data_IF_755800879400
#
_entry.id   IF_755800879400
#
_cell.length_a   1.000
_cell.length_b   1.000
_cell.length_c   1.000
_cell.angle_alpha   90.00
_cell.angle_beta   90.00
_cell.angle_gamma   90.00
#
_symmetry.space_group_name_H-M   'P 1'
#
loop_
_entity.id
_entity.type
_entity.pdbx_description
1 polymer ?
#
# COMPACT_ATOMS: atom_id res chain seq x y z
N UNK A 1 -0.06 14.64 -47.57
CA UNK A 1 -0.28 13.61 -46.89
C UNK A 1 0.53 12.69 -46.12
N UNK A 2 1.60 12.59 -46.09
CA UNK A 2 2.53 11.61 -45.27
C UNK A 2 2.65 12.45 -43.85
N UNK A 3 2.49 13.87 -43.53
CA UNK A 3 3.08 14.46 -42.45
C UNK A 3 1.68 14.48 -41.91
N UNK A 4 0.89 14.28 -42.27
CA UNK A 4 -0.64 14.41 -41.66
C UNK A 4 -1.48 12.98 -41.23
N UNK A 5 -1.03 11.99 -41.25
CA UNK A 5 -0.42 10.42 -40.89
C UNK A 5 0.04 10.53 -39.84
N UNK A 6 1.32 11.01 -39.99
CA UNK A 6 2.33 11.01 -38.35
C UNK A 6 1.11 11.68 -37.23
N UNK A 7 1.12 12.83 -37.28
CA UNK A 7 0.38 13.60 -36.60
C UNK A 7 -0.76 13.29 -36.06
N UNK A 8 -1.80 12.15 -36.39
CA UNK A 8 -3.00 11.70 -36.00
C UNK A 8 -2.28 10.37 -35.15
N UNK A 9 -1.76 9.84 -35.82
CA UNK A 9 -0.66 8.60 -34.96
C UNK A 9 -0.28 8.39 -33.59
N UNK A 10 0.63 10.19 -33.41
CA UNK A 10 1.31 10.41 -32.00
C UNK A 10 -0.17 10.88 -31.18
N UNK A 11 -0.76 11.48 -31.84
CA UNK A 11 -2.19 12.00 -30.93
C UNK A 11 -2.95 10.62 -30.29
N UNK A 12 -3.30 9.61 -31.10
CA UNK A 12 -3.65 8.54 -30.99
C UNK A 12 -2.89 7.74 -29.73
N UNK A 13 -1.38 7.44 -30.20
CA UNK A 13 -0.80 6.84 -28.90
C UNK A 13 -0.67 8.28 -27.48
N UNK A 14 -0.88 8.77 -27.46
CA UNK A 14 -0.93 9.58 -26.52
C UNK A 14 -2.17 9.29 -25.52
N UNK A 15 -3.26 9.18 -25.98
CA UNK A 15 -4.69 9.32 -25.71
C UNK A 15 -4.76 8.08 -24.76
N UNK A 16 -3.86 7.27 -24.95
CA UNK A 16 -4.01 5.41 -24.58
C UNK A 16 -3.33 5.44 -23.10
N UNK A 17 -2.70 6.13 -22.67
CA UNK A 17 -1.80 6.08 -21.47
C UNK A 17 -2.77 7.05 -20.21
N UNK A 18 -3.46 7.52 -20.36
CA UNK A 18 -3.92 8.30 -19.08
C UNK A 18 -5.54 7.25 -18.47
N UNK A 19 -5.38 6.05 -19.42
CA UNK A 19 -6.25 4.73 -18.64
C UNK A 19 -5.79 4.45 -17.66
N UNK A 20 -4.89 3.90 -16.80
CA UNK A 20 -3.92 2.67 -15.85
C UNK A 20 -3.96 3.65 -14.61
N UNK A 21 -4.36 4.25 -14.11
CA UNK A 21 -3.62 4.93 -12.61
C UNK A 21 -5.12 4.47 -11.75
N UNK A 22 -6.43 4.11 -12.25
CA UNK A 22 -7.91 4.14 -11.17
C UNK A 22 -7.90 2.29 -10.84
N UNK A 23 -7.41 1.43 -11.78
CA UNK A 23 -7.30 0.20 -11.45
C UNK A 23 -6.10 -0.26 -10.62
N UNK A 24 -4.55 0.84 -10.92
CA UNK A 24 -3.61 -0.04 -10.69
C UNK A 24 -3.51 0.00 -9.43
N UNK A 25 -3.71 1.18 -8.45
CA UNK A 25 -3.62 1.28 -6.92
C UNK A 25 -3.67 -0.14 -5.85
N UNK A 26 -5.29 -0.60 -5.89
CA UNK A 26 -5.60 -1.45 -5.33
C UNK A 26 -4.64 -3.27 -5.52
N UNK A 27 -4.35 -3.46 -6.99
CA UNK A 27 -3.24 -5.18 -7.26
C UNK A 27 -2.39 -4.20 -6.83
N UNK A 28 -1.28 -2.90 -6.89
CA UNK A 28 -0.20 -3.09 -6.76
C UNK A 28 0.31 -2.83 -5.23
N UNK A 29 -1.06 -2.25 -4.09
CA UNK A 29 -1.01 -2.01 -2.74
C UNK A 29 -1.43 -3.75 -2.65
N UNK A 30 -1.98 -4.41 -2.93
CA UNK A 30 -1.97 -6.19 -2.78
C UNK A 30 -0.86 -6.79 -3.34
N UNK A 31 0.18 -6.58 -4.11
CA UNK A 31 1.13 -7.17 -4.99
C UNK A 31 2.39 -6.17 -3.93
N UNK A 32 2.65 -5.25 -3.51
CA UNK A 32 3.52 -4.86 -2.78
C UNK A 32 4.06 -5.49 -1.17
N UNK A 33 2.16 -5.47 -0.62
CA UNK A 33 2.44 -5.90 0.59
C UNK A 33 2.50 -7.97 0.49
N UNK A 34 2.20 -8.61 -0.46
CA UNK A 34 2.89 -9.70 -0.73
C UNK A 34 4.27 -9.98 -0.99
N UNK A 35 4.68 -9.51 -1.88
CA UNK A 35 6.34 -9.14 -2.19
C UNK A 35 7.13 -8.97 -0.91
N UNK A 36 6.79 -8.24 -0.11
CA UNK A 36 7.52 -8.03 1.65
C UNK A 36 6.94 -8.66 2.10
N UNK A 37 6.07 -9.28 2.33
CA UNK A 37 5.82 -10.33 3.51
C UNK A 37 6.93 -11.61 3.02
N UNK A 38 6.45 -12.00 1.58
CA UNK A 38 7.62 -12.92 1.24
C UNK A 38 8.79 -13.23 1.62
N UNK A 39 9.66 -11.55 1.43
CA UNK A 39 10.77 -11.43 1.60
C UNK A 39 11.50 -11.30 2.93
N UNK A 40 10.23 -11.23 3.68
CA UNK A 40 9.99 -10.84 5.54
C UNK A 40 10.59 -12.36 5.77
N UNK A 41 9.31 -12.95 5.36
CA UNK A 41 8.84 -14.88 5.83
C UNK A 41 10.43 -15.47 5.28
N UNK A 42 11.01 -15.03 4.19
CA UNK A 42 12.25 -15.41 3.54
C UNK A 42 13.95 -15.13 4.38
N UNK A 43 13.48 -14.51 4.80
CA UNK A 43 14.83 -13.57 6.34
C UNK A 43 15.15 -12.20 6.08
N UNK A 44 14.47 -11.33 5.46
CA UNK A 44 14.88 -10.13 5.42
C UNK A 44 14.76 -9.58 6.51
N UNK A 45 15.87 -8.42 7.11
CA UNK A 45 14.96 -7.77 8.38
C UNK A 45 14.06 -6.51 7.91
N UNK A 46 13.10 -6.20 8.34
CA UNK A 46 11.97 -5.62 8.08
C UNK A 46 12.64 -4.36 8.55
N UNK A 47 13.15 -3.71 9.12
CA UNK A 47 14.09 -2.71 9.60
C UNK A 47 14.31 -1.72 8.41
N UNK A 48 15.19 -3.06 7.07
CA UNK A 48 15.64 -2.16 5.82
C UNK A 48 14.96 -2.35 4.91
N UNK A 49 13.74 -2.31 4.73
CA UNK A 49 12.42 -1.94 4.38
C UNK A 49 12.43 -0.39 3.67
N UNK A 50 12.85 -0.12 2.55
CA UNK A 50 11.97 1.30 2.06
C UNK A 50 10.57 1.59 1.96
N UNK A 51 9.70 2.47 2.69
CA UNK A 51 8.59 2.57 2.66
C UNK A 51 8.31 3.28 1.05
N UNK A 52 9.03 4.00 0.36
CA UNK A 52 8.86 4.72 -0.67
C UNK A 52 9.24 4.45 -2.30
N UNK A 53 10.09 2.59 -1.33
CA UNK A 53 10.35 2.06 -2.67
C UNK A 53 9.13 1.42 -3.57
N UNK A 54 7.61 1.04 -3.11
CA UNK A 54 6.77 0.72 -3.34
C UNK A 54 5.43 1.98 -3.56
N UNK A 55 4.86 1.82 -4.51
CA UNK A 55 4.06 2.71 -4.99
C UNK A 55 2.26 2.12 -5.38
N UNK A 56 1.37 2.14 -4.09
CA UNK A 56 1.44 2.86 -3.25
C UNK A 56 2.05 2.60 -2.06
N UNK A 57 2.74 3.19 -1.45
CA UNK A 57 3.93 2.94 -0.25
C UNK A 57 3.98 1.91 0.56
N UNK A 58 4.45 1.05 1.09
CA UNK A 58 4.39 0.14 2.17
C UNK A 58 4.39 0.58 3.85
N UNK A 59 4.00 0.11 4.51
CA UNK A 59 3.79 0.27 6.23
C UNK A 59 4.42 -1.15 6.82
N UNK A 60 5.14 -1.14 8.00
CA UNK A 60 5.19 -2.10 8.81
C UNK A 60 4.90 -1.55 9.96
N UNK A 61 4.28 -2.66 10.94
CA UNK A 61 4.01 -2.37 12.30
C UNK A 61 4.03 -3.39 12.93
N UNK A 62 4.23 -3.77 14.47
CA UNK A 62 4.20 -4.64 15.76
C UNK A 62 3.05 -4.47 15.66
N UNK A 63 2.35 -5.60 16.24
CA UNK A 63 1.23 -6.22 16.96
C UNK A 63 0.72 -4.79 17.90
N UNK A 64 1.42 -4.07 18.26
CA UNK A 64 1.34 -3.25 19.43
C UNK A 64 0.80 -1.88 18.89
N UNK A 65 0.96 -1.78 17.50
CA UNK A 65 0.98 -0.29 16.92
C UNK A 65 2.25 0.15 16.13
N UNK A 66 3.59 0.14 16.54
CA UNK A 66 4.47 0.68 16.98
C UNK A 66 4.85 0.49 15.49
N UNK A 67 5.14 1.43 14.46
CA UNK A 67 5.29 1.55 13.05
C UNK A 67 6.87 1.53 13.30
N UNK A 68 7.41 0.21 12.39
CA UNK A 68 9.14 0.19 12.22
C UNK A 68 8.99 0.70 10.96
N UNK A 69 8.27 0.73 9.75
CA UNK A 69 8.61 1.31 8.59
C UNK A 69 7.57 2.21 8.34
N UNK A 70 7.29 3.38 8.06
CA UNK A 70 6.72 4.17 7.61
C UNK A 70 7.20 5.20 7.03
N UNK A 71 6.92 6.08 5.71
CA UNK A 71 7.69 7.15 5.31
C UNK A 71 7.50 8.49 5.88
N UNK A 72 6.90 8.55 7.06
CA UNK A 72 7.34 9.59 8.03
C UNK A 72 6.67 9.62 9.86
N UNK A 73 6.67 8.08 9.96
CA UNK A 73 6.08 7.61 10.64
C UNK A 73 7.01 6.33 12.01
N UNK A 74 7.97 6.28 11.20
CA UNK A 74 8.91 5.42 12.02
C UNK A 74 9.32 5.47 13.27
N UNK A 75 9.23 4.91 14.29
CA UNK A 75 9.07 4.28 15.48
C UNK A 75 8.06 5.63 16.24
N UNK A 76 6.83 5.88 15.73
CA UNK A 76 5.30 6.69 16.09
C UNK A 76 4.46 4.88 16.54
N UNK A 77 3.63 4.92 17.99
CA UNK A 77 2.82 4.26 17.87
C UNK A 77 1.17 4.43 17.18
N UNK A 78 1.18 3.92 16.25
CA UNK A 78 -0.37 4.18 15.30
C UNK A 78 -1.64 4.27 16.05
N UNK A 79 -1.56 3.49 17.21
CA UNK A 79 -2.56 3.62 18.43
C UNK A 79 -2.48 5.10 18.32
N UNK A 80 -1.48 5.65 19.12
CA UNK A 80 -1.56 7.17 19.39
C UNK A 80 -1.93 8.33 18.05
N UNK A 81 -0.81 8.27 17.08
CA UNK A 81 -1.37 8.60 15.91
C UNK A 81 -2.42 9.05 14.37
N UNK A 82 -2.82 7.71 15.06
CA UNK A 82 -3.97 7.69 14.07
C UNK A 82 -4.85 6.22 14.67
N UNK A 83 -5.50 6.11 15.64
CA UNK A 83 -6.49 5.01 16.35
C UNK A 83 -7.62 4.96 15.64
N UNK A 84 -7.83 5.35 14.29
CA UNK A 84 -9.15 4.25 13.74
C UNK A 84 -8.45 3.72 12.60
N UNK A 85 -7.28 3.76 12.14
CA UNK A 85 -6.25 3.36 11.44
C UNK A 85 -5.67 2.07 12.01
N UNK A 86 -5.62 2.25 13.19
CA UNK A 86 -5.03 0.85 13.94
C UNK A 86 -6.23 -0.01 14.27
N UNK A 87 -7.11 0.79 14.70
CA UNK A 87 -8.86 -0.48 15.00
C UNK A 87 -8.34 -1.03 13.76
N UNK A 88 -8.85 -0.22 12.78
CA UNK A 88 -9.26 -1.04 11.14
C UNK A 88 -8.38 -2.32 11.03
N UNK A 89 -7.31 -1.76 11.20
CA UNK A 89 -5.75 -2.96 10.69
C UNK A 89 -6.05 -3.94 11.51
N UNK A 90 -5.74 -3.84 12.85
CA UNK A 90 -5.96 -4.84 14.21
C UNK A 90 -7.42 -5.99 13.95
N UNK A 91 -8.66 -5.08 13.94
CA UNK A 91 -9.78 -5.89 13.14
C UNK A 91 -9.59 -6.82 12.41
N UNK A 92 -9.31 -6.16 11.24
CA UNK A 92 -9.07 -7.01 9.52
C UNK A 92 -7.84 -8.14 10.21
N UNK A 93 -6.81 -7.95 10.52
CA UNK A 93 -5.67 -9.18 10.73
C UNK A 93 -6.74 -9.96 12.37
N UNK A 94 -7.08 -9.76 13.00
CA UNK A 94 -7.98 -10.64 13.79
C UNK A 94 -8.77 -11.47 13.33
N UNK A 95 -9.75 -11.17 12.24
CA UNK A 95 -10.68 -11.84 11.57
C UNK A 95 -9.95 -12.58 10.75
N UNK A 96 -8.97 -12.18 10.66
CA UNK A 96 -8.21 -12.95 9.20
C UNK A 96 -8.60 -12.13 7.46
N UNK A 97 -9.25 -10.61 7.64
CA UNK A 97 -9.20 -10.34 6.44
C UNK A 97 -7.85 -9.64 5.92
N UNK A 98 -7.91 -9.31 4.57
CA UNK A 98 -6.69 -9.47 3.59
C UNK A 98 -7.01 -7.57 3.70
N UNK A 99 -8.22 -6.59 3.93
CA UNK A 99 -8.49 -5.22 3.62
C UNK A 99 -8.73 -4.84 4.89
N UNK A 100 -8.39 -3.73 5.63
CA UNK A 100 -8.52 -3.15 6.57
C UNK A 100 -9.21 -1.67 5.79
N UNK A 101 -10.56 -1.29 5.99
CA UNK A 101 -11.48 -0.40 5.65
C UNK A 101 -11.63 0.74 6.53
N UNK A 102 -11.19 1.55 6.40
CA UNK A 102 -11.23 3.23 7.68
C UNK A 102 -11.33 4.64 6.45
N UNK A 103 -12.19 5.36 7.61
CA UNK A 103 -12.08 6.69 7.01
C UNK A 103 -10.80 7.72 7.46
N UNK A 104 -10.49 8.31 6.61
CA UNK A 104 -9.15 9.05 6.71
C UNK A 104 -9.59 10.64 5.92
N UNK A 105 -9.45 12.02 6.66
CA UNK A 105 -9.67 13.12 6.70
C UNK A 105 -10.86 13.23 5.38
N UNK A 106 -12.02 12.59 6.11
CA UNK A 106 -13.43 12.31 5.11
C UNK A 106 -13.48 11.58 3.97
N UNK A 107 -12.49 10.66 3.37
CA UNK A 107 -12.63 10.02 2.48
C UNK A 107 -11.94 8.85 3.05
N UNK A 108 -12.76 7.53 2.67
CA UNK A 108 -13.20 5.97 2.45
C UNK A 108 -11.38 6.09 1.62
N UNK A 109 -10.52 4.57 2.54
CA UNK A 109 -9.45 4.39 2.85
C UNK A 109 -9.56 3.10 2.64
N UNK A 110 -8.94 2.21 1.97
CA UNK A 110 -8.25 1.04 1.74
C UNK A 110 -7.23 0.48 2.09
N UNK A 111 -6.42 -0.49 3.07
CA UNK A 111 -5.36 -0.90 2.94
C UNK A 111 -5.15 -2.40 3.65
N UNK A 112 -4.91 -3.22 2.03
CA UNK A 112 -4.29 -4.43 2.67
C UNK A 112 -3.12 -4.57 3.04
N UNK A 113 -3.85 -5.49 3.67
CA UNK A 113 -2.86 -6.38 5.57
C UNK A 113 -2.92 -7.47 5.77
N UNK A 114 -1.20 -7.47 5.84
CA UNK A 114 -0.97 -9.51 5.69
C UNK A 114 -0.10 -9.42 6.85
N UNK A 115 -0.29 -10.60 7.89
CA UNK A 115 0.71 -10.35 9.04
C UNK A 115 2.11 -11.94 8.59
N UNK A 116 3.13 -11.48 8.79
CA UNK A 116 3.90 -12.30 8.53
C UNK A 116 4.59 -13.24 9.37
N UNK A 117 5.48 -14.53 10.23
CA UNK A 117 5.44 -15.64 10.70
C UNK A 117 5.76 -15.22 11.67
N UNK A 118 6.89 -14.07 11.84
CA UNK A 118 7.42 -12.93 13.05
C UNK A 118 6.26 -11.89 13.79
N UNK A 119 4.93 -12.32 13.19
CA UNK A 119 4.08 -11.47 13.51
C UNK A 119 4.39 -10.16 13.53
N UNK A 120 4.83 -9.52 12.28
CA UNK A 120 4.75 -7.90 11.81
C UNK A 120 3.86 -8.13 10.71
N UNK A 121 3.22 -6.87 10.88
CA UNK A 121 1.92 -6.66 9.98
C UNK A 121 2.20 -5.72 9.13
N UNK A 122 2.43 -6.07 7.56
CA UNK A 122 2.61 -5.96 6.74
C UNK A 122 1.25 -4.82 6.07
N UNK A 123 1.27 -3.65 5.67
CA UNK A 123 0.27 -3.09 4.74
C UNK A 123 0.76 -1.92 3.73
N UNK A 124 0.02 -1.82 2.70
CA UNK A 124 -0.13 -0.70 1.63
C UNK A 124 -1.58 0.02 0.99
N UNK A 125 -1.51 0.89 1.38
CA UNK A 125 -2.67 1.88 1.56
C UNK A 125 -3.05 2.29 0.16
N UNK A 126 -4.69 2.44 -0.43
CA UNK A 126 -5.27 2.70 -1.92
C UNK A 126 -6.47 3.90 -1.65
N UNK A 127 -6.74 4.27 -2.36
CA UNK A 127 -8.17 5.05 -3.09
C UNK A 127 -8.65 4.66 -4.09
N UNK A 128 -9.81 4.68 -3.87
CA UNK A 128 -10.67 3.99 -5.15
C UNK A 128 -11.24 5.75 -5.91
#
# INVERSE_FOLDING_TARGET
MKRIVIVLLVLFCCLCLAGNALAGGKEAAKKNVAEVVAAINGGKDAKTVNANDYDPYVFILEENGMLVVHPSLAGKSLKEVAPPVYEAIAAAVKEGKETADYMWKDAMKHSYVQKTNNNLIVGSGYSE
#
